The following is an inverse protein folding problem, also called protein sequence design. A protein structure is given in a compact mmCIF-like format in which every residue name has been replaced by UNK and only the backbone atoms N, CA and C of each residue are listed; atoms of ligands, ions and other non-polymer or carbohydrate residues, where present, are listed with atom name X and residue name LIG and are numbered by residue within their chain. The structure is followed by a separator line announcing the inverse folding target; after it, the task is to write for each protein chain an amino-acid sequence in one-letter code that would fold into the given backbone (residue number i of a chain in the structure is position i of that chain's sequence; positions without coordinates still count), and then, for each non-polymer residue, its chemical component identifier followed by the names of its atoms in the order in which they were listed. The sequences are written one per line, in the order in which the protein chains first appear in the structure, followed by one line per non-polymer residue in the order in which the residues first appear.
data_IF_085676557660
#
_entry.id   IF_085676557660
#
_cell.length_a   1.000
_cell.length_b   1.000
_cell.length_c   1.000
_cell.angle_alpha   90.00
_cell.angle_beta   90.00
_cell.angle_gamma   90.00
#
_symmetry.space_group_name_H-M   'P 1'
#
loop_
_entity.id
_entity.type
_entity.pdbx_description
1 polymer ?
#
# COMPACT_ATOMS: atom_id res chain seq x y z
N UNK A 1 -16.26 7.28 -6.90
CA UNK A 1 -15.33 5.86 -6.37
C UNK A 1 -14.81 5.63 -4.94
N UNK A 2 -14.90 7.33 -4.10
CA UNK A 2 -14.84 7.14 -2.93
C UNK A 2 -15.75 5.94 -1.96
N UNK A 3 -16.80 6.32 -2.90
CA UNK A 3 -17.80 5.35 -1.85
C UNK A 3 -17.96 3.87 -2.23
N UNK A 4 -16.90 3.37 -2.92
CA UNK A 4 -17.17 2.35 -3.27
C UNK A 4 -16.13 1.11 -2.07
N UNK A 5 -14.85 2.11 -2.10
CA UNK A 5 -13.76 1.20 -1.01
C UNK A 5 -14.91 1.75 0.76
N UNK A 6 -14.98 2.66 0.69
CA UNK A 6 -15.92 2.71 2.22
C UNK A 6 -17.28 1.70 2.49
N UNK A 7 -17.72 1.49 1.26
CA UNK A 7 -19.09 0.21 1.37
C UNK A 7 -18.17 -1.28 1.01
N UNK A 8 -17.43 -1.20 0.46
CA UNK A 8 -16.83 -2.64 0.82
C UNK A 8 -16.19 -2.82 2.34
N UNK A 9 -15.74 -2.20 3.05
CA UNK A 9 -14.67 -2.18 3.99
C UNK A 9 -16.28 -2.17 5.36
N UNK A 10 -17.26 -1.24 5.12
CA UNK A 10 -18.25 -2.13 5.44
C UNK A 10 -19.23 -2.84 5.40
N UNK A 11 -19.03 -3.29 4.63
CA UNK A 11 -19.63 -5.01 3.95
C UNK A 11 -18.77 -6.15 4.81
N UNK A 12 -17.14 -5.77 4.62
CA UNK A 12 -16.31 -6.97 5.49
C UNK A 12 -16.62 -6.65 6.94
N UNK A 13 -16.56 -5.73 7.58
CA UNK A 13 -16.48 -5.45 8.99
C UNK A 13 -17.71 -5.94 9.39
N UNK A 14 -19.09 -5.88 8.86
CA UNK A 14 -20.26 -6.40 8.94
C UNK A 14 -20.15 -7.96 8.72
N UNK A 15 -19.64 -8.74 8.00
CA UNK A 15 -19.12 -10.00 7.88
C UNK A 15 -18.26 -10.93 9.16
N UNK A 16 -17.34 -10.00 9.37
CA UNK A 16 -16.39 -10.20 10.40
C UNK A 16 -17.01 -10.09 11.69
N UNK A 17 -17.60 -9.14 12.10
CA UNK A 17 -18.82 -9.06 13.38
C UNK A 17 -19.43 -10.48 13.39
N UNK A 18 -20.32 -10.70 12.55
CA UNK A 18 -21.25 -12.04 12.27
C UNK A 18 -20.90 -13.45 13.02
N UNK A 19 -18.94 -13.74 12.72
CA UNK A 19 -18.54 -14.89 13.27
C UNK A 19 -18.81 -16.36 12.09
N UNK A 20 -19.49 -15.94 10.84
CA UNK A 20 -20.13 -16.65 9.66
C UNK A 20 -18.68 -16.70 8.73
N UNK A 21 -17.64 -16.34 8.94
CA UNK A 21 -16.29 -16.27 8.30
C UNK A 21 -15.83 -17.71 7.84
N UNK A 22 -15.66 -18.94 8.84
CA UNK A 22 -15.41 -19.71 8.86
C UNK A 22 -16.25 -21.04 8.26
N UNK A 23 -17.45 -21.35 8.41
CA UNK A 23 -17.88 -22.00 7.85
C UNK A 23 -18.48 -21.77 6.41
N UNK A 24 -18.64 -20.43 6.11
CA UNK A 24 -18.77 -20.48 4.34
C UNK A 24 -17.52 -20.01 3.21
N UNK A 25 -16.40 -20.57 4.39
CA UNK A 25 -15.20 -20.06 3.31
C UNK A 25 -14.01 -21.38 3.02
N UNK A 26 -14.94 -22.58 3.16
CA UNK A 26 -14.10 -23.87 2.57
C UNK A 26 -14.25 -24.28 1.32
N UNK A 27 -15.38 -23.84 0.12
CA UNK A 27 -15.73 -24.68 -0.47
C UNK A 27 -15.33 -23.52 -1.82
N UNK A 28 -15.15 -24.88 -3.30
CA UNK A 28 -14.69 -24.34 -4.59
C UNK A 28 -15.51 -23.55 -5.28
N UNK A 29 -16.06 -23.37 -5.24
CA UNK A 29 -17.51 -22.32 -5.77
C UNK A 29 -17.14 -20.99 -5.23
N UNK A 30 -16.71 -20.81 -4.30
CA UNK A 30 -15.82 -18.75 -4.41
C UNK A 30 -14.83 -18.55 -5.39
N UNK A 31 -14.11 -19.54 -5.77
CA UNK A 31 -12.93 -18.93 -7.50
C UNK A 31 -13.91 -19.50 -8.24
N UNK A 32 -14.96 -20.12 -8.98
CA UNK A 32 -15.72 -19.82 -9.75
C UNK A 32 -16.68 -19.25 -9.64
N UNK A 33 -17.11 -18.60 -8.74
CA UNK A 33 -17.53 -17.34 -8.47
C UNK A 33 -16.73 -15.68 -8.86
N UNK A 34 -15.40 -15.74 -8.24
CA UNK A 34 -14.61 -14.76 -8.51
C UNK A 34 -13.92 -14.78 -10.13
N UNK A 35 -13.79 -16.11 -10.95
CA UNK A 35 -13.73 -15.96 -12.62
C UNK A 35 -15.25 -15.63 -12.75
N UNK A 36 -16.58 -16.20 -12.88
CA UNK A 36 -17.76 -15.81 -13.24
C UNK A 36 -17.69 -14.50 -13.35
N UNK A 37 -17.59 -13.95 -12.40
CA UNK A 37 -18.12 -12.64 -11.68
C UNK A 37 -17.25 -11.60 -12.67
N UNK A 38 -16.24 -12.36 -13.28
CA UNK A 38 -15.45 -11.02 -14.35
C UNK A 38 -15.48 -11.83 -16.26
N UNK A 39 -15.94 -13.16 -15.95
CA UNK A 39 -16.01 -13.30 -17.14
C UNK A 39 -17.49 -13.26 -17.39
N UNK A 40 -18.85 -12.81 -16.37
CA UNK A 40 -20.08 -12.62 -16.58
C UNK A 40 -20.53 -11.34 -16.89
N UNK A 41 -19.32 -10.06 -16.37
CA UNK A 41 -19.47 -8.99 -16.51
C UNK A 41 -18.74 -8.29 -17.75
N UNK A 42 -17.95 -9.15 -18.58
CA UNK A 42 -17.24 -8.60 -20.19
C UNK A 42 -18.37 -9.49 -21.26
N UNK A 43 -19.22 -10.34 -21.06
CA UNK A 43 -19.87 -10.13 -21.95
C UNK A 43 -20.09 -10.44 -23.44
N UNK A 44 -19.15 -11.72 -23.81
CA UNK A 44 -19.41 -12.30 -24.87
C UNK A 44 -20.49 -12.47 -26.04
N UNK A 45 -21.35 -11.50 -26.49
CA UNK A 45 -22.49 -11.11 -26.85
C UNK A 45 -22.69 -9.82 -27.55
N UNK A 46 -22.12 -9.76 -29.08
CA UNK A 46 -22.65 -8.21 -29.46
C UNK A 46 -23.57 -7.83 -29.74
N UNK A 47 -23.47 -6.37 -29.63
CA UNK A 47 -24.62 -5.62 -29.73
C UNK A 47 -25.58 -4.84 -28.57
N UNK A 48 -25.71 -3.63 -28.43
CA UNK A 48 -26.46 -2.64 -27.95
C UNK A 48 -26.22 -2.22 -25.83
N UNK A 49 -26.44 -1.32 -25.90
CA UNK A 49 -26.10 -0.41 -24.98
C UNK A 49 -25.01 -0.99 -23.87
N UNK A 50 -24.15 -0.46 -23.32
CA UNK A 50 -23.39 -0.22 -22.52
C UNK A 50 -23.48 0.75 -21.45
N UNK A 51 -24.34 0.88 -20.02
CA UNK A 51 -23.66 0.93 -19.31
C UNK A 51 -24.31 0.15 -17.49
N UNK A 52 -23.44 -1.03 -17.47
CA UNK A 52 -24.00 -1.25 -15.63
C UNK A 52 -22.43 -2.76 -15.22
N UNK A 53 -22.88 -3.24 -16.25
CA UNK A 53 -22.20 -4.74 -16.07
C UNK A 53 -20.75 -4.52 -15.81
N UNK A 54 -20.38 -3.93 -16.38
CA UNK A 54 -18.99 -3.78 -15.89
C UNK A 54 -17.77 -3.51 -14.70
N UNK A 55 -19.23 -2.04 -14.25
CA UNK A 55 -18.96 -1.55 -13.14
C UNK A 55 -19.34 -2.77 -11.32
N UNK A 56 -20.20 -3.59 -12.03
CA UNK A 56 -21.15 -4.70 -11.25
C UNK A 56 -19.68 -5.84 -11.19
N UNK A 57 -18.85 -6.02 -11.85
CA UNK A 57 -17.95 -7.38 -12.32
C UNK A 57 -17.08 -6.59 -11.89
N UNK A 58 -16.29 -5.51 -11.96
CA UNK A 58 -15.14 -5.15 -10.73
C UNK A 58 -15.73 -4.88 -9.48
N UNK A 59 -16.93 -4.54 -9.03
CA UNK A 59 -17.14 -4.66 -7.54
C UNK A 59 -16.90 -5.89 -7.22
N UNK A 60 -18.22 -7.04 -7.78
CA UNK A 60 -18.16 -8.28 -7.54
C UNK A 60 -16.77 -8.90 -7.10
N UNK A 61 -15.78 -8.69 -8.25
CA UNK A 61 -14.37 -9.21 -8.22
C UNK A 61 -13.81 -8.59 -7.08
N UNK A 62 -13.96 -7.37 -6.62
CA UNK A 62 -13.23 -6.88 -5.30
C UNK A 62 -13.65 -6.84 -4.08
N UNK A 63 -14.87 -7.45 -3.99
CA UNK A 63 -15.81 -7.98 -3.01
C UNK A 63 -15.11 -9.49 -2.53
N UNK A 64 -15.05 -10.30 -3.56
CA UNK A 64 -15.18 -11.65 -3.50
C UNK A 64 -13.34 -11.84 -3.28
N UNK A 65 -12.36 -11.39 -3.92
CA UNK A 65 -11.13 -10.46 -3.42
C UNK A 65 -10.68 -10.65 -1.99
N UNK A 66 -11.57 -9.68 -1.47
CA UNK A 66 -11.10 -8.94 -0.13
C UNK A 66 -11.73 -10.21 1.31
N UNK A 67 -12.63 -11.21 0.96
CA UNK A 67 -13.31 -11.92 1.51
C UNK A 67 -11.99 -13.11 1.51
N UNK A 68 -11.47 -13.48 0.16
CA UNK A 68 -10.44 -14.31 0.24
C UNK A 68 -9.32 -13.90 1.11
N UNK A 69 -8.72 -12.41 0.79
CA UNK A 69 -7.49 -12.26 1.43
C UNK A 69 -7.96 -11.97 3.43
N UNK A 70 -9.01 -11.93 3.36
CA UNK A 70 -9.57 -11.70 4.55
C UNK A 70 -9.79 -13.32 5.94
N UNK A 71 -10.02 -14.23 4.55
CA UNK A 71 -9.85 -15.60 5.08
C UNK A 71 -8.55 -16.62 5.27
N UNK A 72 -8.06 -15.85 4.87
CA UNK A 72 -6.33 -16.16 5.15
C UNK A 72 -5.65 -17.11 4.13
N UNK A 73 -6.67 -17.88 2.98
CA UNK A 73 -5.91 -18.68 2.05
C UNK A 73 -5.48 -17.90 0.67
N UNK A 74 -4.23 -18.61 1.26
CA UNK A 74 -2.87 -18.29 0.48
C UNK A 74 -3.13 -19.00 -1.03
N UNK A 75 -3.80 -20.11 -1.10
CA UNK A 75 -4.05 -20.63 -2.87
C UNK A 75 -5.11 -19.83 -3.60
N UNK A 76 -6.07 -19.56 -2.59
CA UNK A 76 -6.88 -19.06 -3.05
C UNK A 76 -6.42 -17.40 -3.36
N UNK A 77 -5.79 -17.12 -2.45
CA UNK A 77 -5.22 -15.43 -2.63
C UNK A 77 -4.15 -15.69 -4.08
N UNK A 78 -3.40 -16.06 -4.65
CA UNK A 78 -2.74 -17.02 -5.44
C UNK A 78 -3.54 -16.64 -6.95
N UNK A 79 -4.45 -17.27 -7.18
CA UNK A 79 -5.23 -17.97 -8.20
C UNK A 79 -6.12 -16.49 -8.33
N UNK A 80 -6.65 -15.64 -7.56
CA UNK A 80 -7.02 -13.84 -7.54
C UNK A 80 -6.14 -13.21 -8.12
N UNK A 81 -4.92 -13.06 -7.66
CA UNK A 81 -3.87 -12.61 -8.29
C UNK A 81 -4.10 -12.70 -9.65
N UNK A 82 -3.37 -14.19 -10.11
CA UNK A 82 -3.17 -14.69 -11.28
C UNK A 82 -4.24 -14.52 -12.26
N UNK A 83 -5.48 -13.89 -11.91
CA UNK A 83 -6.75 -13.96 -12.72
C UNK A 83 -6.66 -12.25 -12.76
N UNK A 84 -6.66 -11.87 -11.89
CA UNK A 84 -6.42 -9.67 -12.53
C UNK A 84 -5.35 -9.33 -13.28
N UNK A 85 -4.36 -10.49 -13.02
CA UNK A 85 -3.00 -9.82 -14.32
C UNK A 85 -3.02 -10.69 -15.29
N UNK A 86 -4.10 -12.12 -15.63
CA UNK A 86 -4.42 -12.49 -16.81
C UNK A 86 -5.49 -11.28 -17.26
N UNK A 87 -6.31 -10.83 -16.61
CA UNK A 87 -7.68 -9.95 -17.16
C UNK A 87 -6.84 -8.39 -18.02
N UNK A 88 -5.89 -8.32 -16.87
CA UNK A 88 -5.02 -6.92 -17.37
C UNK A 88 -4.23 -6.88 -18.93
N UNK A 89 -3.53 -8.40 -18.68
CA UNK A 89 -2.86 -8.71 -19.66
C UNK A 89 -3.85 -8.57 -20.76
N UNK A 90 -5.50 -9.16 -21.21
CA UNK A 90 -6.28 -8.75 -21.73
C UNK A 90 -6.68 -7.47 -22.20
N UNK A 91 -6.24 -6.28 -21.79
CA UNK A 91 -7.02 -5.21 -21.76
C UNK A 91 -7.88 -4.33 -20.75
N UNK A 92 -8.12 -5.51 -19.60
CA UNK A 92 -8.68 -4.81 -18.43
C UNK A 92 -7.81 -4.21 -17.30
N UNK A 93 -7.42 -3.04 -17.26
CA UNK A 93 -6.71 -2.59 -16.18
C UNK A 93 -7.76 -2.08 -15.15
N UNK A 94 -8.67 -2.09 -15.43
CA UNK A 94 -9.61 -2.34 -14.10
C UNK A 94 -9.99 -3.69 -13.21
N UNK A 95 -9.51 -4.59 -13.45
CA UNK A 95 -8.91 -6.04 -12.74
C UNK A 95 -7.94 -5.46 -11.56
N UNK A 96 -7.23 -4.91 -11.88
CA UNK A 96 -5.92 -4.32 -11.24
C UNK A 96 -6.44 -3.41 -10.34
N UNK A 97 -7.23 -2.67 -10.56
CA UNK A 97 -7.67 -1.19 -10.01
C UNK A 97 -8.73 -2.48 -8.70
N UNK A 98 -9.47 -3.65 -9.24
CA UNK A 98 -10.01 -3.90 -8.23
C UNK A 98 -9.85 -5.06 -6.97
N UNK A 99 -8.06 -5.64 -7.57
CA UNK A 99 -7.37 -6.29 -6.71
C UNK A 99 -6.78 -5.62 -5.88
N UNK A 100 -6.40 -4.32 -6.32
CA UNK A 100 -5.78 -3.18 -5.66
C UNK A 100 -6.78 -2.80 -4.10
N UNK A 101 -7.86 -2.44 -4.54
CA UNK A 101 -9.34 -2.23 -3.64
C UNK A 101 -9.20 -3.46 -2.52
N UNK A 102 -8.75 -4.34 -2.98
CA UNK A 102 -9.47 -5.66 -2.27
C UNK A 102 -7.92 -5.27 -1.36
N UNK A 103 -7.35 -5.96 -1.57
CA UNK A 103 -5.45 -5.74 -0.91
C UNK A 103 -5.85 -4.55 0.17
N UNK A 104 -5.97 -3.27 -0.32
CA UNK A 104 -6.10 -2.54 0.68
C UNK A 104 -7.35 -2.36 1.82
N UNK A 105 -8.89 -3.25 1.51
CA UNK A 105 -9.60 -3.20 1.75
C UNK A 105 -9.02 -4.45 3.23
N UNK A 106 -8.69 -5.35 2.82
CA UNK A 106 -7.92 -6.50 3.52
C UNK A 106 -7.12 -6.33 4.63
N UNK A 107 -6.38 -5.07 4.36
CA UNK A 107 -5.61 -4.67 5.49
C UNK A 107 -6.39 -3.70 6.44
N UNK A 108 -7.40 -3.16 5.99
CA UNK A 108 -7.80 -2.40 7.61
C UNK A 108 -8.29 -3.69 8.63
N UNK A 109 -7.75 -5.12 8.38
CA UNK A 109 -8.39 -6.20 9.43
C UNK A 109 -6.78 -6.56 10.10
N UNK A 110 -5.99 -5.56 9.44
CA UNK A 110 -4.05 -6.35 9.45
C UNK A 110 -3.68 -6.64 9.03
N UNK A 111 -2.25 -6.82 9.38
CA UNK A 111 -1.80 -7.93 8.56
C UNK A 111 -1.92 -9.33 8.49
N UNK A 112 -1.98 -9.61 7.51
CA UNK A 112 -1.71 -11.52 6.83
C UNK A 112 -1.02 -12.03 6.28
N UNK A 113 -1.01 -13.16 5.81
CA UNK A 113 0.41 -13.55 5.18
C UNK A 113 -0.18 -13.46 3.88
N UNK A 114 -1.88 -13.97 3.67
CA UNK A 114 -2.36 -13.76 2.17
C UNK A 114 -2.47 -12.45 1.73
N UNK A 115 -2.50 -11.32 2.28
CA UNK A 115 -2.44 -9.67 2.02
C UNK A 115 -0.47 -9.57 1.56
N UNK A 116 0.65 -10.41 2.50
CA UNK A 116 1.42 -10.03 2.10
C UNK A 116 1.62 -10.45 0.83
N UNK A 117 1.43 -11.82 0.70
CA UNK A 117 1.40 -12.45 -0.72
C UNK A 117 1.18 -12.09 -1.53
N UNK A 118 -0.41 -11.75 -1.69
CA UNK A 118 -1.03 -10.68 -2.60
C UNK A 118 -0.45 -9.22 -3.28
N UNK A 119 0.00 -8.87 -2.43
CA UNK A 119 0.77 -7.55 -2.93
C UNK A 119 2.75 -8.03 -3.45
N UNK A 120 3.15 -9.22 -2.83
CA UNK A 120 4.11 -9.61 -3.44
C UNK A 120 4.43 -10.20 -4.74
N UNK A 121 3.11 -10.90 -4.92
CA UNK A 121 2.75 -11.49 -6.09
C UNK A 121 2.39 -11.05 -7.58
N UNK A 122 1.68 -9.58 -6.84
CA UNK A 122 1.12 -8.83 -7.77
C UNK A 122 2.27 -7.35 -8.36
N UNK A 123 2.95 -7.89 -7.43
CA UNK A 123 4.74 -6.76 -7.49
C UNK A 123 5.31 -7.60 -9.12
N UNK A 124 5.75 -8.74 -8.92
CA UNK A 124 5.98 -10.06 -9.03
C UNK A 124 5.47 -10.32 -10.62
N UNK A 125 4.22 -10.02 -10.79
CA UNK A 125 3.79 -10.91 -11.99
C UNK A 125 3.91 -9.44 -12.96
N UNK A 126 4.69 -8.62 -12.69
CA UNK A 126 5.84 -7.69 -13.38
C UNK A 126 5.24 -6.79 -14.47
N UNK A 127 6.12 -6.04 -16.00
CA UNK A 127 5.61 -5.24 -16.66
C UNK A 127 4.95 -4.19 -15.78
N UNK A 128 3.93 -3.94 -17.12
CA UNK A 128 3.13 -2.81 -16.52
C UNK A 128 2.02 -3.01 -15.60
N UNK A 129 1.69 -4.08 -15.19
CA UNK A 129 1.00 -4.66 -14.39
C UNK A 129 0.93 -4.47 -12.53
N UNK A 130 2.20 -4.94 -12.48
CA UNK A 130 2.77 -4.84 -11.15
C UNK A 130 3.10 -2.92 -10.81
N UNK A 131 3.72 -2.32 -11.96
CA UNK A 131 3.65 -1.03 -11.60
C UNK A 131 2.48 0.14 -11.53
N UNK A 132 1.29 -0.80 -12.60
CA UNK A 132 -0.34 0.03 -12.21
C UNK A 132 -0.90 -0.59 -11.00
N UNK A 133 -0.98 -1.82 -10.33
CA UNK A 133 -1.11 -2.70 -9.53
C UNK A 133 -1.23 -1.35 -8.21
N UNK A 134 0.90 -1.68 -8.14
CA UNK A 134 1.47 -0.38 -7.12
C UNK A 134 0.63 0.77 -6.78
N UNK A 135 0.25 1.38 -8.05
CA UNK A 135 -0.56 3.19 -8.10
C UNK A 135 -1.48 2.80 -7.87
N UNK A 136 -2.11 1.90 -7.65
CA UNK A 136 -3.64 2.14 -7.52
C UNK A 136 -4.27 1.36 -5.63
N UNK A 137 -3.59 0.83 -5.66
CA UNK A 137 -3.16 -0.24 -3.99
C UNK A 137 -2.54 1.34 -3.30
N UNK A 138 -1.03 2.33 -3.29
CA UNK A 138 -1.27 3.66 -2.97
C UNK A 138 -2.64 4.06 -3.08
N UNK A 139 -3.48 4.58 -3.73
CA UNK A 139 -4.52 5.17 -3.87
C UNK A 139 -5.59 4.49 -2.85
N UNK A 140 -5.81 3.17 -2.97
CA UNK A 140 -6.83 2.39 -2.53
C UNK A 140 -7.03 2.62 -1.06
N UNK A 141 -5.47 2.68 -0.74
CA UNK A 141 -5.35 2.45 0.84
C UNK A 141 -5.53 4.03 1.56
N UNK A 142 -5.17 4.77 0.71
CA UNK A 142 -5.38 6.37 0.90
C UNK A 142 -6.86 6.70 0.91
N UNK A 143 -7.52 6.19 -0.32
CA UNK A 143 -8.84 6.64 0.10
C UNK A 143 -9.73 6.36 1.48
N UNK A 144 -8.83 4.89 1.50
CA UNK A 144 -9.61 3.79 2.79
C UNK A 144 -9.55 4.33 4.44
N UNK A 145 -8.11 5.33 4.37
CA UNK A 145 -7.61 5.87 5.78
C UNK A 145 -8.74 6.94 5.72
N UNK A 146 -8.59 7.40 4.21
CA UNK A 146 -9.60 9.00 4.39
C UNK A 146 -11.21 8.53 4.63
N UNK A 147 -11.45 7.65 4.34
CA UNK A 147 -13.12 6.93 5.14
C UNK A 147 -13.57 6.46 5.82
N UNK A 148 -12.44 5.82 6.48
CA UNK A 148 -12.94 5.03 7.99
C UNK A 148 -11.65 5.70 8.89
N UNK A 149 -12.41 6.13 9.76
CA UNK A 149 -11.50 6.73 10.97
C UNK A 149 -10.92 5.43 11.58
N UNK A 150 -11.28 4.34 12.24
CA UNK A 150 -10.60 3.61 13.04
C UNK A 150 -9.39 2.58 11.96
N UNK A 151 -10.19 2.39 10.46
CA UNK A 151 -8.90 2.23 9.86
C UNK A 151 -7.55 2.69 9.52
N UNK A 152 -7.44 4.17 9.91
CA UNK A 152 -6.70 5.03 9.98
C UNK A 152 -5.17 4.67 10.92
N UNK A 153 -5.28 3.51 11.62
CA UNK A 153 -4.28 3.00 12.29
C UNK A 153 -3.66 1.64 11.76
N UNK A 154 -4.58 0.69 11.46
CA UNK A 154 -4.72 -0.34 10.82
C UNK A 154 -4.11 -0.52 9.61
N UNK A 155 -4.68 -0.08 8.81
CA UNK A 155 -4.27 0.03 7.14
C UNK A 155 -2.90 0.45 7.14
N UNK A 156 -1.90 1.73 7.59
CA UNK A 156 -0.96 2.04 7.47
C UNK A 156 0.32 1.12 7.88
N UNK A 157 -0.04 0.63 8.83
CA UNK A 157 0.92 -0.65 9.29
C UNK A 157 0.82 -1.86 8.73
N UNK A 158 -0.55 -2.53 8.32
CA UNK A 158 -0.60 -3.19 7.54
C UNK A 158 0.05 -3.54 5.99
N UNK A 159 -0.08 -2.22 5.35
CA UNK A 159 0.62 -1.60 4.30
C UNK A 159 2.15 -1.80 4.37
N UNK A 160 2.73 -1.35 5.70
CA UNK A 160 4.14 -1.02 5.78
C UNK A 160 4.60 -2.33 5.93
N UNK A 161 3.85 -3.82 6.60
CA UNK A 161 4.21 -4.85 6.76
C UNK A 161 4.48 -5.76 5.34
N UNK A 162 3.27 -5.32 4.49
CA UNK A 162 3.52 -6.31 2.97
C UNK A 162 4.73 -5.75 2.53
N UNK A 163 5.00 -4.43 2.11
CA UNK A 163 5.79 -3.85 2.03
C UNK A 163 6.76 -4.29 2.40
N UNK A 164 7.21 -4.70 3.65
CA UNK A 164 8.87 -4.82 4.09
C UNK A 164 8.26 -6.18 4.14
N UNK A 165 7.48 -6.92 3.73
CA UNK A 165 7.42 -8.55 2.94
C UNK A 165 8.06 -8.60 1.55
N UNK A 166 7.28 -7.77 0.37
CA UNK A 166 7.77 -7.47 -0.30
C UNK A 166 9.28 -7.26 -0.83
N UNK A 167 9.65 -6.11 0.02
CA UNK A 167 11.23 -5.97 0.11
C UNK A 167 11.72 -6.63 0.18
N UNK A 168 11.74 -7.99 1.14
CA UNK A 168 12.27 -9.15 1.56
C UNK A 168 12.83 -10.12 0.43
N UNK A 169 12.21 -10.15 -0.37
CA UNK A 169 11.66 -11.04 -1.64
C UNK A 169 12.42 -10.94 -2.50
N UNK A 170 13.02 -9.51 -2.76
CA UNK A 170 13.46 -8.29 -3.70
C UNK A 170 12.88 -7.87 -4.73
N UNK A 171 11.78 -7.43 -4.30
CA UNK A 171 10.90 -6.34 -4.99
C UNK A 171 10.92 -4.87 -4.55
N UNK A 172 12.19 -4.47 -3.88
CA UNK A 172 12.46 -3.27 -3.29
C UNK A 172 12.16 -2.21 -4.01
N UNK A 173 11.82 -1.95 -5.34
CA UNK A 173 12.16 -1.01 -6.07
C UNK A 173 10.64 -0.69 -6.51
N UNK A 174 9.63 -1.79 -6.67
CA UNK A 174 8.06 -1.71 -7.15
C UNK A 174 7.80 -1.27 -5.59
N UNK A 175 8.26 -2.29 -4.49
CA UNK A 175 7.67 -1.47 -3.24
C UNK A 175 8.12 -0.26 -2.73
N UNK A 176 9.10 0.23 -2.93
CA UNK A 176 9.74 2.03 -3.07
C UNK A 176 8.41 2.84 -3.84
N UNK A 177 8.17 2.45 -5.27
CA UNK A 177 7.55 2.96 -5.91
C UNK A 177 5.95 2.97 -5.37
N UNK A 178 5.71 1.87 -5.00
CA UNK A 178 4.24 2.36 -4.36
C UNK A 178 4.17 2.85 -3.04
N UNK A 179 5.24 3.05 -2.38
CA UNK A 179 5.12 3.58 -1.26
C UNK A 179 5.50 4.82 -1.54
N UNK A 180 5.60 5.74 -2.87
CA UNK A 180 6.48 7.07 -3.15
C UNK A 180 4.90 7.28 -3.77
N UNK A 181 4.11 6.70 -4.24
CA UNK A 181 2.66 6.67 -4.69
C UNK A 181 1.72 7.13 -4.07
N UNK A 182 1.50 6.12 -3.11
CA UNK A 182 0.61 6.25 -1.79
C UNK A 182 1.21 8.09 -0.60
N UNK A 183 2.75 8.14 -0.75
CA UNK A 183 2.99 10.14 -0.26
C UNK A 183 2.69 10.50 -1.24
N UNK A 184 2.78 10.50 -2.69
CA UNK A 184 1.74 11.35 -3.75
C UNK A 184 0.28 11.80 -3.70
N UNK A 185 -0.29 10.41 -3.74
CA UNK A 185 -1.77 10.42 -3.63
C UNK A 185 -2.10 11.40 -2.29
N UNK A 186 -1.67 10.84 -1.30
CA UNK A 186 -2.12 10.94 -0.21
C UNK A 186 -1.04 11.82 1.24
N UNK A 187 -0.17 13.03 1.21
CA UNK A 187 0.12 13.41 1.71
C UNK A 187 0.02 13.02 3.29
N UNK A 188 -0.61 13.09 3.95
CA UNK A 188 -1.62 13.26 4.85
C UNK A 188 -0.98 11.01 5.60
N UNK A 189 -0.57 10.45 4.59
CA UNK A 189 -0.15 9.42 4.76
C UNK A 189 1.09 9.09 5.29
N UNK A 190 1.95 10.19 5.22
CA UNK A 190 3.41 10.88 5.44
C UNK A 190 3.70 10.24 7.17
N UNK A 191 2.69 10.54 7.95
CA UNK A 191 2.90 10.26 8.98
C UNK A 191 2.81 8.72 9.68
N UNK A 192 1.44 8.08 9.60
CA UNK A 192 1.16 7.11 9.86
C UNK A 192 2.04 5.81 9.35
N UNK A 193 2.34 5.77 8.06
CA UNK A 193 3.27 4.61 7.56
C UNK A 193 4.81 4.89 8.09
N UNK A 194 5.27 6.31 8.34
CA UNK A 194 6.64 6.58 8.91
C UNK A 194 6.30 5.86 10.38
N UNK A 195 5.38 6.24 11.36
CA UNK A 195 5.21 5.71 12.47
C UNK A 195 5.19 3.78 12.29
N UNK A 196 4.29 3.44 11.64
CA UNK A 196 4.24 2.16 11.27
C UNK A 196 5.13 1.20 10.99
N UNK A 197 6.29 2.29 9.62
CA UNK A 197 7.60 1.35 9.39
C UNK A 197 8.50 0.89 10.55
N UNK A 198 8.40 1.95 12.11
CA UNK A 198 9.68 2.05 12.74
C UNK A 198 9.10 0.93 13.81
N UNK A 199 7.56 0.67 13.93
CA UNK A 199 6.93 -0.69 14.39
C UNK A 199 7.06 -1.86 13.60
N UNK A 200 7.59 -1.94 12.58
CA UNK A 200 7.80 -2.89 11.92
C UNK A 200 9.19 -3.18 12.11
N UNK A 201 10.13 -2.98 12.46
CA UNK A 201 11.50 -2.86 12.77
C UNK A 201 11.51 -3.18 14.01
N UNK A 202 10.56 -2.52 15.19
CA UNK A 202 10.75 -3.59 16.90
C UNK A 202 10.28 -5.13 16.82
N UNK A 203 9.90 -5.14 15.59
CA UNK A 203 9.30 -6.97 15.43
C UNK A 203 10.28 -7.67 14.87
N UNK A 204 11.45 -7.68 14.36
CA UNK A 204 12.58 -8.06 13.86
C UNK A 204 12.39 -7.74 12.19
N UNK A 205 11.82 -7.18 11.70
CA UNK A 205 12.35 -7.02 10.27
C UNK A 205 13.58 -6.57 9.87
N UNK A 206 13.95 -6.48 8.53
CA UNK A 206 14.73 -6.25 8.18
C UNK A 206 15.06 -4.31 7.85
N UNK A 207 15.55 -3.83 8.80
CA UNK A 207 15.11 -2.23 9.03
C UNK A 207 16.27 -1.38 7.96
N UNK A 208 16.98 -2.14 7.38
CA UNK A 208 18.37 -1.47 6.38
C UNK A 208 17.55 -1.67 5.12
N UNK A 209 16.49 -2.72 4.79
CA UNK A 209 16.03 -2.65 3.52
C UNK A 209 14.64 -1.27 3.34
N UNK A 210 13.96 -1.60 4.47
CA UNK A 210 12.58 -1.12 4.92
C UNK A 210 12.89 0.73 4.49
N UNK A 211 14.04 0.97 5.51
CA UNK A 211 14.82 2.22 5.31
C UNK A 211 15.35 3.17 4.04
N UNK A 212 15.73 1.96 3.09
CA UNK A 212 16.18 2.13 1.91
C UNK A 212 15.10 2.89 0.79
N UNK A 213 13.83 1.45 1.13
CA UNK A 213 12.48 1.89 0.06
C UNK A 213 12.12 2.83 0.61
N UNK A 214 11.83 3.73 1.64
CA UNK A 214 11.28 4.33 2.36
C UNK A 214 11.97 5.69 1.86
N UNK A 215 13.81 5.80 1.96
CA UNK A 215 14.34 6.69 1.51
C UNK A 215 14.17 7.21 -0.06
N UNK A 216 14.17 5.92 -0.78
CA UNK A 216 13.78 6.01 -2.47
C UNK A 216 12.01 6.36 -2.38
N UNK A 217 11.15 6.15 -1.65
CA UNK A 217 9.91 6.34 -1.72
C UNK A 217 10.21 8.30 -1.55
N UNK A 218 10.47 8.38 -0.35
CA UNK A 218 10.57 9.89 -0.55
C UNK A 218 11.25 10.39 -1.53
N UNK A 219 12.60 9.95 -1.81
CA UNK A 219 12.88 10.77 -2.90
C UNK A 219 12.07 10.55 -4.40
N UNK A 220 11.34 9.97 -4.44
CA UNK A 220 10.55 10.27 -5.75
C UNK A 220 9.36 10.80 -5.57
N UNK A 221 8.76 10.85 -3.75
CA UNK A 221 7.44 11.94 -4.43
C UNK A 221 8.34 13.24 -4.37
N UNK A 222 9.49 13.44 -3.82
CA UNK A 222 9.74 15.09 -3.74
C UNK A 222 10.29 15.13 -5.72
N UNK A 223 10.94 14.49 -6.43
CA UNK A 223 10.71 14.08 -8.01
C UNK A 223 9.24 14.48 -8.45
N UNK A 224 8.28 13.92 -8.13
CA UNK A 224 6.70 14.18 -8.12
C UNK A 224 6.10 15.32 -7.74
N UNK A 225 6.89 16.54 -6.90
CA UNK A 225 6.46 17.14 -6.60
C UNK A 225 6.00 17.31 -5.10
N UNK A 226 6.14 16.35 -4.56
CA UNK A 226 5.14 16.03 -3.16
C UNK A 226 6.18 16.64 -2.00
N UNK A 227 6.29 18.02 -2.08
CA UNK A 227 7.34 18.32 -1.22
C UNK A 227 6.92 18.26 0.54
N UNK A 228 6.18 18.80 0.67
CA UNK A 228 5.63 18.81 1.71
C UNK A 228 4.94 17.52 2.51
N UNK A 229 4.26 16.63 1.79
CA UNK A 229 4.74 14.90 2.15
C UNK A 229 6.14 14.19 2.14
N UNK A 230 7.11 14.70 1.58
CA UNK A 230 8.44 13.97 1.92
C UNK A 230 8.93 14.57 2.76
N UNK A 231 8.65 16.16 3.20
CA UNK A 231 9.44 16.73 4.28
C UNK A 231 8.81 15.97 6.11
N UNK A 232 7.16 16.09 5.53
CA UNK A 232 6.63 15.65 6.57
C UNK A 232 7.00 13.50 7.30
N UNK A 233 7.27 13.08 5.64
CA UNK A 233 7.93 11.97 5.97
C UNK A 233 9.56 11.85 6.68
N UNK A 234 10.34 12.42 6.27
CA UNK A 234 11.84 13.26 6.37
C UNK A 234 11.62 13.24 8.44
N UNK A 235 10.84 14.43 8.74
CA UNK A 235 10.52 14.85 9.75
C UNK A 235 9.99 13.75 10.91
N UNK A 236 9.46 12.64 10.70
CA UNK A 236 8.72 11.74 11.34
C UNK A 236 10.01 10.64 11.27
N UNK A 237 10.62 10.39 10.66
CA UNK A 237 11.02 8.84 10.27
C UNK A 237 12.28 9.12 11.12
N UNK A 238 12.82 10.85 11.40
CA UNK A 238 14.09 11.10 11.66
C UNK A 238 13.88 11.77 13.30
N UNK A 239 12.55 11.23 13.68
CA UNK A 239 12.32 11.34 14.67
C UNK A 239 11.49 10.48 15.71
N UNK A 240 11.32 9.08 14.85
CA UNK A 240 11.42 7.48 15.49
C UNK A 240 12.49 7.44 16.10
N UNK A 241 12.14 6.10 16.65
CA UNK A 241 12.71 4.65 17.08
C UNK A 241 14.18 4.54 16.19
N UNK A 242 14.97 4.20 17.15
CA UNK A 242 16.79 4.74 16.86
C UNK A 242 17.73 4.18 15.78
N UNK A 243 16.98 2.54 15.68
CA UNK A 243 18.17 2.21 14.23
C UNK A 243 17.35 2.10 13.04
N UNK A 244 16.26 2.64 12.60
CA UNK A 244 15.10 2.96 11.73
C UNK A 244 15.67 4.16 11.51
N UNK A 245 15.26 5.16 12.08
CA UNK A 245 16.27 6.68 11.69
C UNK A 245 17.26 6.90 11.29
N UNK A 246 18.60 6.30 11.77
CA UNK A 246 19.44 6.24 11.40
C UNK A 246 19.64 5.72 10.16
N UNK A 247 19.10 4.24 10.07
CA UNK A 247 19.51 3.28 8.48
C UNK A 247 19.08 4.44 7.25
N UNK A 248 17.66 5.41 7.73
CA UNK A 248 17.14 6.01 6.96
C UNK A 248 17.47 7.16 6.43
N UNK A 249 17.93 7.84 7.72
CA UNK A 249 18.77 9.04 7.22
C UNK A 249 20.34 8.62 6.44
N UNK A 250 21.12 7.47 6.59
CA UNK A 250 22.06 7.06 5.42
C UNK A 250 21.53 6.41 4.12
N UNK A 251 20.40 5.79 4.31
CA UNK A 251 19.75 5.89 2.56
C UNK A 251 19.08 6.91 2.23
N UNK A 252 18.51 7.81 2.74
CA UNK A 252 17.95 9.07 2.54
C UNK A 252 19.75 9.45 1.69
N UNK A 253 20.55 10.13 2.51
CA UNK A 253 21.79 10.62 2.09
C UNK A 253 22.60 10.05 0.94
N UNK A 254 22.58 8.45 0.55
CA UNK A 254 23.13 8.22 -0.56
C UNK A 254 21.78 7.81 -1.48
N UNK A 255 20.86 8.62 -2.09
CA UNK A 255 20.20 8.92 -2.75
C UNK A 255 20.89 10.04 -3.42
N UNK A 256 21.29 10.76 -2.84
CA UNK A 256 22.44 12.32 -3.05
C UNK A 256 21.67 13.49 -2.89
N UNK A 257 22.81 13.95 -2.60
CA UNK A 257 21.96 15.57 -2.66
C UNK A 257 21.06 16.22 -3.38
N UNK A 258 19.82 16.69 -3.65
CA UNK A 258 19.25 17.71 -4.90
C UNK A 258 18.67 18.59 -3.85
N UNK A 259 18.83 19.51 -4.67
CA UNK A 259 18.52 21.53 -4.18
C UNK A 259 16.67 20.97 -3.64
N UNK A 260 16.07 19.34 -4.32
CA UNK A 260 14.65 19.58 -3.65
C UNK A 260 15.07 18.61 -2.69
N UNK A 261 15.88 17.92 -2.17
CA UNK A 261 16.58 17.03 -1.00
C UNK A 261 16.73 18.02 0.14
N UNK A 262 17.60 19.07 -0.27
CA UNK A 262 17.83 20.15 1.22
C UNK A 262 16.80 20.87 1.65
N UNK A 263 15.96 21.39 0.69
CA UNK A 263 14.52 21.86 0.91
C UNK A 263 14.03 21.16 1.89
N UNK A 264 13.48 20.25 1.66
CA UNK A 264 12.56 19.30 2.53
C UNK A 264 13.44 18.91 3.75
N UNK A 265 14.50 18.78 3.65
CA UNK A 265 15.16 18.34 4.74
C UNK A 265 15.32 19.23 6.11
N UNK A 266 15.23 21.01 5.49
CA UNK A 266 15.45 22.31 6.08
C UNK A 266 13.49 22.24 6.60
N UNK A 267 12.64 21.85 5.80
CA UNK A 267 11.14 21.93 6.45
C UNK A 267 11.08 21.18 7.34
N UNK A 268 11.77 19.45 7.06
CA UNK A 268 11.88 18.91 8.25
C UNK A 268 12.17 19.28 9.59
N UNK A 269 13.38 20.27 9.33
CA UNK A 269 14.43 20.84 10.75
C UNK A 269 13.53 21.41 11.45
N UNK A 270 12.69 22.70 10.18
CA UNK A 270 11.47 23.60 10.85
C UNK A 270 10.92 22.81 11.83
N UNK A 271 10.15 21.95 11.03
CA UNK A 271 9.32 21.45 11.92
C UNK A 271 9.42 20.30 13.23
N UNK A 272 10.61 19.63 13.25
CA UNK A 272 11.11 19.43 14.46
C UNK A 272 11.96 20.13 15.87
N UNK A 273 12.31 21.43 15.25
CA UNK A 273 12.38 22.56 16.41
C UNK A 273 10.94 23.22 16.58
N UNK A 274 9.94 23.10 15.95
CA UNK A 274 8.62 23.73 16.16
C UNK A 274 8.03 22.94 17.01
N UNK A 275 8.12 21.26 17.01
CA UNK A 275 7.62 20.46 18.02
C UNK A 275 8.39 20.19 19.07
N UNK A 276 9.53 20.24 19.00
CA UNK A 276 10.73 20.16 20.65
C UNK A 276 11.70 19.58 20.42
N UNK A 277 11.20 18.38 19.00
CA UNK A 277 12.00 17.02 18.88
C UNK A 277 13.24 17.69 17.82
N UNK A 278 14.23 18.81 18.17
CA UNK A 278 15.07 18.90 17.29
C UNK A 278 16.09 18.40 17.23
N UNK A 279 16.35 18.66 18.61
CA UNK A 279 17.84 17.53 19.27
C UNK A 279 17.62 16.26 18.23
N UNK A 280 16.52 14.95 19.00
CA UNK A 280 16.04 13.77 18.04
C UNK A 280 16.30 14.30 16.65
N UNK A 281 15.83 14.87 16.07
CA UNK A 281 15.97 15.14 14.81
C UNK A 281 17.64 15.10 14.14
N UNK A 282 18.00 16.26 14.86
CA UNK A 282 19.43 16.28 14.66
C UNK A 282 20.41 15.62 14.66
N UNK A 283 20.34 14.66 15.86
CA UNK A 283 21.31 13.15 16.90
C UNK A 283 20.28 11.95 15.40
N UNK A 284 19.46 11.95 14.80
CA UNK A 284 19.06 10.77 13.94
C UNK A 284 19.70 11.46 12.54
N UNK A 285 19.87 12.46 12.39
CA UNK A 285 20.37 12.59 10.76
C UNK A 285 21.51 13.04 10.84
N UNK A 286 22.47 13.32 11.87
CA UNK A 286 23.84 12.94 12.09
C UNK A 286 24.58 13.84 11.35
N UNK A 287 26.04 13.74 10.43
CA UNK A 287 26.10 14.62 9.32
C UNK A 287 25.92 14.42 8.42
N UNK A 288 25.18 13.25 7.53
CA UNK A 288 24.16 12.80 6.61
C UNK A 288 23.94 14.42 5.49
N UNK A 289 23.13 15.33 6.37
CA UNK A 289 22.91 16.47 5.80
C UNK A 289 23.29 17.50 5.99
N UNK A 290 24.74 17.77 6.36
CA UNK A 290 25.60 18.86 7.09
C UNK A 290 25.72 20.00 5.50
N UNK A 291 26.02 19.04 4.43
CA UNK A 291 25.82 20.13 3.72
C UNK A 291 24.54 20.73 3.02
N UNK A 292 23.55 20.77 4.05
CA UNK A 292 21.74 21.26 3.82
C UNK A 292 22.16 22.32 4.77
#
# INVERSE_FOLDING_TARGET
MLLSSAVLLLGLLAMADSGASRDLLAGPDLLESSQLAWQGATGNGGGGAVPATEAAGTEAFANTAAIIFVGGNETEAELVIDAAAEAYLDGQPDAAIALAQAVAASMAFGPSDSVNLAVSDALTAGGDFGSFFGSALATAAANLVAAVRDAAAAVPAAFAEAMANAAAQGFSLSAAQTLAAALTASPQLAKPLSDAIAAVEDAGGSSEVLATEWAQATAAAITRGAQSAAAYAVFTSLTAARPFAKAYASALADTGPSPGLCEVVQDAKKQATASGKGVTFATAAGSAFASC
#
